data_IF_115599706311
#
_entry.id   IF_115599706311
#
_cell.length_a   1.000
_cell.length_b   1.000
_cell.length_c   1.000
_cell.angle_alpha   90.00
_cell.angle_beta   90.00
_cell.angle_gamma   90.00
#
_symmetry.space_group_name_H-M   'P 1'
#
loop_
_entity.id
_entity.type
_entity.pdbx_description
1 polymer ?
#
# COMPACT_ATOMS: atom_id res chain seq x y z
N UNK A 1 21.80 -5.85 -13.18
CA UNK A 1 20.89 -5.57 -12.24
C UNK A 1 19.76 -4.27 -13.04
N UNK A 2 18.19 -3.88 -13.58
CA UNK A 2 18.05 -2.97 -14.21
C UNK A 2 16.88 -2.83 -14.11
N UNK A 3 16.36 -2.89 -12.95
CA UNK A 3 14.48 -3.02 -12.59
C UNK A 3 14.79 -1.85 -11.43
N UNK A 4 14.00 -0.87 -11.03
CA UNK A 4 13.85 -0.41 -10.24
C UNK A 4 12.83 -1.01 -9.28
N UNK A 5 13.13 -0.50 -8.25
CA UNK A 5 12.31 -1.40 -6.76
C UNK A 5 11.62 -0.58 -5.71
N UNK A 6 10.55 -0.66 -5.39
CA UNK A 6 9.65 0.09 -4.47
C UNK A 6 8.57 -0.65 -3.78
N UNK A 7 9.21 -0.51 -2.27
CA UNK A 7 7.84 -1.08 -1.05
C UNK A 7 7.83 -0.01 -0.03
N UNK A 8 6.52 -0.21 0.36
CA UNK A 8 6.13 0.35 0.77
C UNK A 8 4.65 -0.09 2.03
N UNK A 9 4.70 0.33 2.89
CA UNK A 9 3.62 -0.49 3.97
C UNK A 9 2.85 0.80 4.43
N UNK A 10 1.42 0.75 5.10
CA UNK A 10 1.23 1.44 5.96
C UNK A 10 1.10 1.07 7.68
N UNK A 11 0.88 1.58 8.43
CA UNK A 11 0.57 1.02 9.88
C UNK A 11 2.25 0.62 10.63
N UNK A 12 3.09 1.82 10.23
CA UNK A 12 4.44 1.54 10.68
C UNK A 12 4.53 0.52 11.78
N UNK A 13 3.86 1.00 12.87
CA UNK A 13 4.44 0.50 14.31
C UNK A 13 3.60 -1.28 14.52
N UNK A 14 3.07 -2.10 13.20
CA UNK A 14 2.94 -3.24 13.19
C UNK A 14 2.88 -3.84 11.78
N UNK A 15 4.57 -3.05 10.83
CA UNK A 15 4.61 -3.27 9.94
C UNK A 15 5.55 -5.06 9.65
N UNK A 16 5.29 -5.40 8.24
CA UNK A 16 5.51 -6.69 8.40
C UNK A 16 7.03 -6.54 8.77
N UNK A 17 7.74 -6.45 8.34
CA UNK A 17 9.41 -6.65 8.84
C UNK A 17 10.03 -5.90 10.30
N UNK A 18 8.76 -5.47 11.41
CA UNK A 18 9.57 -4.26 12.10
C UNK A 18 8.53 -4.66 13.08
N UNK A 19 8.01 -5.16 13.14
CA UNK A 19 6.78 -5.82 14.71
C UNK A 19 7.57 -6.75 15.06
N UNK A 20 8.13 -6.27 16.43
CA UNK A 20 8.94 -7.37 17.24
C UNK A 20 10.31 -8.07 16.21
N UNK A 21 10.30 -7.28 15.35
CA UNK A 21 11.98 -7.66 14.57
C UNK A 21 12.74 -6.06 14.27
N UNK A 22 13.84 -7.04 14.04
CA UNK A 22 15.21 -5.85 14.22
C UNK A 22 14.83 -4.53 12.45
N UNK A 23 14.02 -5.21 11.98
CA UNK A 23 14.08 -4.56 10.66
C UNK A 23 15.08 -4.79 9.80
N UNK A 24 15.60 -3.65 8.65
CA UNK A 24 16.30 -3.71 7.87
C UNK A 24 17.49 -2.25 8.36
N UNK A 25 18.88 -3.14 7.90
CA UNK A 25 19.94 -2.13 8.40
C UNK A 25 19.96 -0.80 7.37
N UNK A 26 19.91 -1.17 6.22
CA UNK A 26 19.85 -0.29 5.29
C UNK A 26 18.58 -0.16 4.33
N UNK A 27 18.00 0.71 3.68
CA UNK A 27 16.90 0.58 2.51
C UNK A 27 17.08 -0.71 1.51
N UNK A 28 16.10 -1.36 1.77
CA UNK A 28 16.18 -3.07 1.31
C UNK A 28 15.48 -2.83 -0.17
N UNK A 29 15.33 -1.35 -0.74
CA UNK A 29 14.66 -1.18 -2.20
C UNK A 29 14.98 0.38 -2.67
N UNK A 30 15.33 0.77 -3.79
CA UNK A 30 15.48 1.49 -4.27
C UNK A 30 14.68 3.23 -3.77
N UNK A 31 13.45 2.28 -3.75
CA UNK A 31 12.05 3.54 -3.31
C UNK A 31 11.91 3.00 -2.21
N UNK A 32 12.19 2.98 -0.94
CA UNK A 32 11.62 2.64 0.17
C UNK A 32 10.82 4.06 1.29
N UNK A 33 9.32 3.56 1.14
CA UNK A 33 8.24 4.34 1.71
C UNK A 33 8.54 4.51 3.00
N UNK A 34 8.91 3.51 4.14
CA UNK A 34 9.07 3.39 5.36
C UNK A 34 9.22 5.29 5.99
N UNK A 35 10.01 5.68 5.62
CA UNK A 35 10.80 7.40 6.17
C UNK A 35 9.45 7.87 6.11
N UNK A 36 8.66 7.83 4.84
CA UNK A 36 7.35 8.62 4.73
C UNK A 36 6.47 8.35 5.54
N UNK A 37 5.98 6.94 5.80
CA UNK A 37 5.01 6.93 6.50
C UNK A 37 5.09 6.75 8.15
N UNK A 38 6.69 6.91 8.54
CA UNK A 38 6.77 6.69 9.73
C UNK A 38 6.71 8.43 10.16
N UNK A 39 6.72 9.32 9.10
CA UNK A 39 6.81 10.85 9.55
C UNK A 39 5.37 10.99 9.04
N UNK A 40 4.70 10.98 7.93
CA UNK A 40 3.29 11.21 7.95
C UNK A 40 2.63 10.28 9.18
N UNK A 41 2.38 9.34 9.63
CA UNK A 41 1.33 9.06 10.97
C UNK A 41 1.91 9.69 12.23
N UNK A 42 2.76 9.98 12.22
CA UNK A 42 3.53 11.12 13.80
C UNK A 42 2.83 12.58 13.43
N UNK A 43 2.51 12.61 12.19
CA UNK A 43 1.91 14.56 11.77
C UNK A 43 0.52 14.74 12.88
N UNK A 44 0.14 15.89 13.62
CA UNK A 44 -0.92 15.82 14.26
C UNK A 44 -2.27 16.03 13.08
N UNK A 45 -2.32 16.08 11.92
CA UNK A 45 -2.79 16.09 10.59
C UNK A 45 -2.92 14.56 10.31
N UNK A 46 -2.56 14.12 10.90
CA UNK A 46 -2.90 12.30 10.76
C UNK A 46 -4.03 12.17 11.19
N UNK A 47 -5.26 11.41 11.02
CA UNK A 47 -6.21 11.32 11.80
C UNK A 47 -6.31 9.55 11.24
N UNK A 48 -7.03 8.68 11.66
CA UNK A 48 -7.67 7.85 11.32
C UNK A 48 -7.80 7.40 10.10
N UNK A 49 -7.15 6.70 9.30
CA UNK A 49 -7.51 6.96 7.73
C UNK A 49 -7.22 7.77 6.66
N UNK A 50 -6.55 8.89 7.36
CA UNK A 50 -6.40 9.91 6.56
C UNK A 50 -4.56 10.35 7.07
N UNK A 51 -4.04 11.45 5.60
CA UNK A 51 -2.85 12.28 6.17
C UNK A 51 -3.68 13.59 5.76
N UNK A 52 -4.22 14.35 6.64
CA UNK A 52 -4.58 15.57 6.30
C UNK A 52 -6.24 15.30 5.15
N UNK A 53 -5.75 15.65 4.13
CA UNK A 53 -7.19 15.72 3.22
C UNK A 53 -7.36 14.75 2.24
N UNK A 54 -6.20 13.22 2.08
CA UNK A 54 -6.16 12.45 1.67
C UNK A 54 -6.37 11.87 1.89
N UNK A 55 -6.82 10.14 1.81
CA UNK A 55 -6.83 8.67 3.01
C UNK A 55 -5.41 8.55 2.34
N UNK A 56 -4.68 7.62 3.29
CA UNK A 56 -3.92 6.97 3.58
C UNK A 56 -3.45 5.74 2.37
N UNK A 57 -5.04 4.93 1.53
CA UNK A 57 -4.87 4.42 0.63
C UNK A 57 -4.54 5.37 -0.95
N UNK A 58 -5.28 5.95 -0.64
CA UNK A 58 -5.24 7.41 -2.13
C UNK A 58 -3.74 7.54 -2.12
N UNK A 59 -2.59 7.99 -0.51
CA UNK A 59 -1.33 8.36 -0.45
C UNK A 59 -0.57 6.81 -1.04
N UNK A 60 -0.73 5.78 -0.50
CA UNK A 60 -0.23 4.84 -1.65
C UNK A 60 -0.16 4.11 -2.66
N UNK A 61 -1.67 5.01 -3.36
CA UNK A 61 -2.10 4.53 -5.12
C UNK A 61 -1.28 5.58 -5.59
N UNK A 62 -1.49 7.13 -5.59
CA UNK A 62 -0.50 7.92 -5.63
C UNK A 62 0.97 7.84 -5.74
N UNK A 63 1.54 7.11 -4.81
CA UNK A 63 2.91 6.89 -5.07
C UNK A 63 3.06 5.30 -5.98
N UNK A 64 2.14 4.42 -6.21
CA UNK A 64 2.37 3.38 -7.46
C UNK A 64 2.34 4.65 -8.46
N UNK A 65 1.03 5.25 -9.00
CA UNK A 65 1.06 6.09 -10.48
C UNK A 65 2.82 6.72 -10.25
N UNK A 66 3.12 7.91 -9.08
CA UNK A 66 4.34 8.25 -9.62
C UNK A 66 5.11 7.23 -10.02
N UNK A 67 5.72 6.53 -9.40
CA UNK A 67 6.67 5.36 -9.70
C UNK A 67 6.36 5.02 -11.46
N UNK A 68 5.35 4.58 -11.39
CA UNK A 68 5.08 4.32 -13.20
C UNK A 68 5.40 5.83 -13.72
N UNK A 69 5.06 7.00 -13.56
CA UNK A 69 5.14 8.07 -14.39
C UNK A 69 6.65 8.30 -14.60
N UNK A 70 7.62 8.00 -13.51
CA UNK A 70 8.54 8.50 -13.40
C UNK A 70 9.62 7.69 -14.28
N UNK A 71 9.66 6.31 -13.97
CA UNK A 71 10.08 4.91 -14.84
C UNK A 71 9.53 4.40 -15.99
N UNK A 72 9.09 5.10 -16.69
CA UNK A 72 8.26 4.97 -18.28
C UNK A 72 9.01 3.70 -18.75
N UNK A 73 10.46 3.72 -19.06
CA UNK A 73 11.30 3.14 -19.64
C UNK A 73 12.00 1.70 -18.91
N UNK A 74 11.89 1.93 -17.79
CA UNK A 74 12.56 0.68 -16.73
C UNK A 74 11.99 -0.14 -16.46
N UNK A 75 12.07 -1.25 -16.15
CA UNK A 75 11.59 -2.85 -15.91
C UNK A 75 11.27 -2.36 -14.64
N UNK A 76 10.17 -2.71 -13.25
CA UNK A 76 9.75 -1.72 -11.97
C UNK A 76 9.27 -3.48 -11.52
N UNK A 77 9.32 -3.11 -10.43
CA UNK A 77 9.14 -4.01 -9.13
C UNK A 77 8.37 -3.46 -8.16
N UNK A 78 7.40 -3.57 -7.65
CA UNK A 78 6.32 -2.71 -6.80
C UNK A 78 5.59 -3.46 -5.90
N UNK A 79 5.52 -3.60 -5.18
CA UNK A 79 5.43 -4.16 -3.95
C UNK A 79 4.85 -3.01 -2.85
N UNK A 80 3.19 -3.24 -2.30
CA UNK A 80 2.94 -2.31 -1.26
C UNK A 80 1.61 -3.23 -1.00
N UNK A 81 1.33 -2.55 0.79
CA UNK A 81 0.84 -3.66 1.66
C UNK A 81 -0.36 -2.29 2.45
N UNK A 82 -1.43 -2.61 2.23
CA UNK A 82 -2.28 -1.66 2.90
C UNK A 82 -2.97 -2.85 4.08
N UNK A 83 -2.82 -1.80 5.12
CA UNK A 83 -3.41 -2.56 6.57
C UNK A 83 -4.35 -1.68 7.03
N UNK A 84 -4.31 -0.49 7.39
CA UNK A 84 -4.94 0.51 7.49
C UNK A 84 -6.95 0.13 7.66
N UNK A 85 -7.00 -0.30 6.71
CA UNK A 85 -8.74 -1.00 6.27
C UNK A 85 -8.97 -2.07 6.68
N UNK A 86 -8.50 -2.67 6.93
CA UNK A 86 -8.70 -4.37 6.99
C UNK A 86 -7.83 -5.04 8.51
N UNK A 87 -6.70 -4.36 9.22
CA UNK A 87 -6.29 -4.63 10.15
C UNK A 87 -7.13 -5.31 11.33
N UNK A 88 -7.86 -4.13 11.95
CA UNK A 88 -8.65 -4.33 12.93
C UNK A 88 -10.48 -4.65 12.47
N UNK A 89 -10.79 -4.42 11.54
CA UNK A 89 -12.31 -4.82 11.36
C UNK A 89 -12.36 -4.92 9.40
N UNK A 90 -13.14 -5.23 9.15
CA UNK A 90 -12.74 -5.55 7.91
C UNK A 90 -14.19 -4.90 7.29
N UNK A 91 -15.17 -4.26 7.84
CA UNK A 91 -16.22 -3.06 7.71
C UNK A 91 -15.55 -2.24 6.77
N UNK A 92 -14.59 -1.67 6.83
CA UNK A 92 -13.99 -0.80 6.08
C UNK A 92 -13.18 -0.77 4.64
N UNK A 93 -13.40 -1.86 4.18
CA UNK A 93 -13.07 -2.64 2.84
C UNK A 93 -13.63 -2.31 1.93
N UNK A 94 -14.97 -1.35 2.04
CA UNK A 94 -15.73 -0.85 0.73
C UNK A 94 -15.27 0.44 0.37
N UNK A 95 -14.34 0.92 2.01
CA UNK A 95 -14.09 2.15 1.40
C UNK A 95 -13.11 2.54 0.50
N UNK A 96 -12.28 1.16 0.06
CA UNK A 96 -11.26 0.96 -1.01
C UNK A 96 -11.48 1.35 -2.00
N UNK A 97 -13.40 0.38 -2.39
CA UNK A 97 -13.47 0.19 -3.86
C UNK A 97 -13.20 1.28 -5.01
N UNK A 98 -13.67 2.44 -4.71
CA UNK A 98 -13.51 3.85 -5.41
C UNK A 98 -12.42 4.40 -6.04
N UNK A 99 -11.91 4.17 -4.78
CA UNK A 99 -10.35 4.31 -5.20
C UNK A 99 -9.28 3.23 -5.56
N UNK A 100 -10.01 2.44 -5.50
CA UNK A 100 -8.95 1.20 -6.42
C UNK A 100 -9.67 0.86 -7.56
N UNK A 101 -10.31 0.88 -7.69
CA UNK A 101 -11.26 1.03 -8.79
C UNK A 101 -10.54 2.39 -10.02
N UNK A 102 -10.94 3.54 -9.48
CA UNK A 102 -10.25 4.88 -9.89
C UNK A 102 -8.78 4.42 -10.75
N UNK A 103 -8.06 4.11 -9.67
CA UNK A 103 -6.41 3.84 -9.85
C UNK A 103 -6.39 2.86 -11.00
N UNK A 104 -6.90 1.57 -10.69
CA UNK A 104 -7.12 0.41 -11.97
C UNK A 104 -7.75 0.94 -13.39
N UNK A 105 -8.63 2.34 -13.53
CA UNK A 105 -9.25 2.61 -14.94
C UNK A 105 -8.07 3.54 -15.06
N UNK A 106 -6.82 4.47 -14.61
CA UNK A 106 -6.03 5.07 -14.70
C UNK A 106 -5.11 4.11 -15.45
N UNK A 107 -4.71 3.27 -14.48
CA UNK A 107 -3.75 1.77 -15.03
C UNK A 107 -3.69 1.44 -16.39
N UNK A 108 -4.67 1.33 -16.61
CA UNK A 108 -5.42 1.00 -18.03
C UNK A 108 -5.19 1.86 -19.02
N UNK A 109 -6.03 3.36 -18.69
CA UNK A 109 -6.28 4.29 -19.88
C UNK A 109 -4.72 4.79 -20.51
N UNK A 110 -3.90 4.47 -18.96
CA UNK A 110 -2.57 5.39 -19.56
C UNK A 110 -1.87 4.49 -20.41
N UNK A 111 -1.76 2.73 -20.80
CA UNK A 111 -1.31 1.63 -21.12
C UNK A 111 -0.42 0.86 -20.23
N UNK A 112 -0.33 1.49 -18.77
CA UNK A 112 0.40 0.93 -17.73
C UNK A 112 0.30 -0.85 -17.69
N UNK A 113 -1.02 -0.89 -17.60
CA UNK A 113 -1.41 -2.29 -17.59
C UNK A 113 -0.34 -3.12 -19.07
N UNK A 114 -0.13 -2.49 -20.16
CA UNK A 114 -0.06 -3.73 -20.93
C UNK A 114 0.72 -4.36 -21.14
N UNK A 115 1.88 -4.41 -20.53
CA UNK A 115 3.25 -4.94 -20.23
C UNK A 115 3.45 -4.99 -18.43
N UNK A 116 2.05 -5.47 -17.37
CA UNK A 116 2.36 -5.15 -16.38
C UNK A 116 1.53 -6.55 -15.83
N UNK A 117 2.10 -7.59 -15.01
CA UNK A 117 1.37 -8.45 -14.26
C UNK A 117 0.94 -7.63 -12.72
N UNK A 118 -0.48 -7.78 -12.71
CA UNK A 118 -0.61 -7.04 -11.58
C UNK A 118 -1.46 -8.14 -10.81
N UNK A 119 -1.23 -8.14 -9.37
CA UNK A 119 -1.29 -8.89 -8.43
C UNK A 119 -2.02 -8.40 -7.26
N UNK A 120 -3.18 -8.87 -6.37
CA UNK A 120 -4.32 -8.14 -6.01
C UNK A 120 -4.38 -8.99 -4.74
N UNK A 121 -4.00 -9.09 -3.62
CA UNK A 121 -4.23 -10.26 -2.52
C UNK A 121 -4.29 -9.90 -1.45
N UNK A 122 -4.43 -10.58 -0.25
CA UNK A 122 -4.34 -9.87 1.32
C UNK A 122 -3.60 -11.14 1.40
N UNK A 123 -3.30 -11.14 2.87
CA UNK A 123 -2.16 -11.81 3.68
C UNK A 123 -2.92 -13.01 4.60
N UNK A 124 -3.59 -12.75 4.55
CA UNK A 124 -4.95 -13.58 5.77
C UNK A 124 -6.76 -13.22 5.35
N UNK A 125 -7.40 -14.39 5.57
CA UNK A 125 -8.74 -14.19 6.01
C UNK A 125 -9.07 -12.83 7.37
N UNK A 126 -9.92 -12.64 7.46
CA UNK A 126 -10.76 -11.93 8.73
C UNK A 126 -10.23 -12.60 10.16
N UNK A 127 -9.05 -11.88 11.14
CA UNK A 127 -8.61 -12.05 12.40
C UNK A 127 -9.31 -11.63 13.38
N UNK A 128 -10.07 -10.82 13.09
CA UNK A 128 -11.23 -10.02 14.61
C UNK A 128 -12.55 -9.49 13.80
N UNK A 129 -13.34 -10.27 13.33
CA UNK A 129 -14.72 -10.57 13.29
C UNK A 129 -15.92 -11.45 13.38
N UNK A 130 -17.15 -10.89 13.46
CA UNK A 130 -18.11 -11.68 13.45
C UNK A 130 -17.95 -12.62 11.79
N UNK A 131 -17.92 -12.11 11.16
CA UNK A 131 -17.26 -12.97 10.09
C UNK A 131 -16.12 -14.54 10.09
N UNK A 132 -15.31 -14.40 11.01
CA UNK A 132 -14.97 -14.88 11.22
C UNK A 132 -15.45 -16.21 11.99
N UNK A 133 -16.44 -15.89 12.47
CA UNK A 133 -17.75 -17.26 12.85
C UNK A 133 -18.75 -17.53 11.85
N UNK A 134 -18.18 -17.15 10.49
CA UNK A 134 -19.21 -17.83 9.30
C UNK A 134 -18.22 -18.69 8.78
N UNK A 135 -18.85 -19.39 7.52
CA UNK A 135 -17.88 -20.51 6.92
C UNK A 135 -16.89 -20.02 6.27
N UNK A 136 -15.68 -20.45 6.30
CA UNK A 136 -14.42 -19.85 5.93
C UNK A 136 -13.65 -20.69 4.61
#
# INVERSE_FOLDING_TARGET
>A
NGYVIQWAEDMQVVGTFQYLLNGFRAPPVDHYGRPFYLFAESQNTSKPLCFGSITRLQAMLNWIRDFFHMYLHQPKFSYLFHSDYSHNTNNRLPYADNELLGFLQMMQTHGYLDRTMLIIITDHGARYSSLRNTYQ
#
